data_IF_538512227057
#
_entry.id   IF_538512227057
#
_cell.length_a   1.000
_cell.length_b   1.000
_cell.length_c   1.000
_cell.angle_alpha   90.00
_cell.angle_beta   90.00
_cell.angle_gamma   90.00
#
_symmetry.space_group_name_H-M   'P 1'
#
loop_
_entity.id
_entity.type
_entity.pdbx_description
1 polymer ?
#
# COMPACT_ATOMS: atom_id res chain seq x y z
N UNK A 1 -7.64 18.72 19.84
CA UNK A 1 -7.96 17.75 19.88
C UNK A 1 -8.51 16.89 18.67
N UNK A 2 -8.29 15.35 17.92
CA UNK A 2 -8.42 15.53 16.80
C UNK A 2 -9.01 13.58 17.38
N UNK A 3 -10.21 13.69 16.13
CA UNK A 3 -11.42 12.41 16.58
C UNK A 3 -10.95 11.80 15.04
N UNK A 4 -10.14 11.16 15.39
CA UNK A 4 -9.88 9.96 14.05
C UNK A 4 -11.21 8.80 13.78
N UNK A 5 -11.91 8.95 12.65
CA UNK A 5 -13.07 7.76 12.46
C UNK A 5 -12.22 6.96 11.49
N UNK A 6 -11.31 6.47 11.60
CA UNK A 6 -10.32 5.33 10.92
C UNK A 6 -9.58 4.01 11.60
N UNK A 7 -8.77 3.38 10.61
CA UNK A 7 -8.15 2.56 11.70
C UNK A 7 -6.69 3.20 12.16
N UNK A 8 -6.32 2.34 12.92
CA UNK A 8 -5.64 2.34 13.93
C UNK A 8 -4.26 3.16 13.56
N UNK A 9 -3.71 2.71 12.32
CA UNK A 9 -2.07 3.45 12.22
C UNK A 9 -2.65 4.65 11.62
N UNK A 10 -3.67 4.93 10.55
CA UNK A 10 -4.32 6.45 10.58
C UNK A 10 -3.90 7.54 11.89
N UNK A 11 -4.23 6.72 12.54
CA UNK A 11 -4.85 7.21 13.89
C UNK A 11 -3.35 7.83 14.21
N UNK A 12 -1.82 6.69 14.33
CA UNK A 12 -0.85 6.91 14.67
C UNK A 12 0.06 7.75 13.75
N UNK A 13 -0.75 7.92 12.44
CA UNK A 13 0.09 8.96 11.68
C UNK A 13 -0.64 10.04 11.78
N UNK A 14 -1.40 11.13 12.19
CA UNK A 14 -2.02 11.89 12.78
C UNK A 14 -1.38 12.37 13.91
N UNK A 15 -1.26 11.22 14.63
CA UNK A 15 0.01 11.47 16.14
C UNK A 15 0.63 12.09 15.56
N UNK A 16 1.72 11.59 15.05
CA UNK A 16 2.83 12.11 14.67
C UNK A 16 3.34 13.47 13.96
N UNK A 17 2.15 13.70 13.08
CA UNK A 17 2.32 14.73 12.81
C UNK A 17 1.63 15.85 13.45
N UNK A 18 0.94 15.87 14.53
CA UNK A 18 0.39 16.49 15.69
C UNK A 18 1.23 16.56 17.10
N UNK A 19 2.09 16.58 17.28
CA UNK A 19 2.56 15.39 18.46
C UNK A 19 2.28 16.48 19.65
N UNK A 20 1.59 17.92 20.11
CA UNK A 20 0.91 18.35 20.66
C UNK A 20 -0.47 18.38 20.33
N UNK A 21 -1.50 17.50 19.69
CA UNK A 21 -2.75 17.59 20.01
C UNK A 21 -2.73 16.37 20.54
N UNK A 22 -3.88 15.86 21.26
CA UNK A 22 -4.60 14.90 21.58
C UNK A 22 -5.03 14.10 20.72
N UNK A 23 -4.52 12.96 20.01
CA UNK A 23 -5.72 12.29 18.85
C UNK A 23 -5.98 10.97 19.47
N UNK A 24 -7.72 10.92 19.03
CA UNK A 24 -8.11 9.88 19.82
C UNK A 24 -8.74 9.02 18.30
N UNK A 25 -8.77 7.52 18.81
CA UNK A 25 -9.66 6.62 17.40
C UNK A 25 -10.49 5.97 18.61
N UNK A 26 -11.76 5.98 17.84
CA UNK A 26 -12.92 5.66 18.52
C UNK A 26 -13.15 3.82 19.08
N UNK A 27 -12.19 3.13 18.22
CA UNK A 27 -12.29 1.89 18.80
C UNK A 27 -10.60 1.66 18.14
N UNK A 28 -9.90 1.11 18.95
CA UNK A 28 -8.59 0.45 18.92
C UNK A 28 -7.71 -0.93 18.42
N UNK A 29 -8.85 -1.77 18.18
CA UNK A 29 -9.15 -2.92 17.22
C UNK A 29 -9.47 -2.51 15.98
N UNK A 30 -9.38 -1.28 16.13
CA UNK A 30 -9.49 -0.95 14.18
C UNK A 30 -8.58 -1.48 13.42
N UNK A 31 -8.27 -2.53 13.23
CA UNK A 31 -6.84 -2.75 12.33
C UNK A 31 -7.18 -2.75 10.79
N UNK A 32 -5.80 -3.15 10.55
CA UNK A 32 -5.84 -3.14 8.81
C UNK A 32 -4.66 -4.23 8.40
N UNK A 33 -5.14 -5.22 7.85
CA UNK A 33 -3.57 -6.85 7.42
C UNK A 33 -3.05 -6.71 6.83
N UNK A 34 -2.71 -5.12 6.24
CA UNK A 34 -1.52 -4.94 6.14
C UNK A 34 -0.50 -4.18 6.99
N UNK A 35 -1.05 -3.67 7.39
CA UNK A 35 -0.43 -2.87 8.85
C UNK A 35 0.08 -4.12 10.16
N UNK A 36 -0.57 -4.81 9.82
CA UNK A 36 -0.83 -6.17 10.75
C UNK A 36 0.35 -6.71 10.41
N UNK A 37 1.04 -6.89 9.44
CA UNK A 37 1.93 -7.88 7.95
C UNK A 37 2.83 -7.84 8.25
N UNK A 38 3.74 -6.79 8.78
CA UNK A 38 5.02 -6.41 8.77
C UNK A 38 5.05 -5.84 10.17
N UNK A 39 6.44 -6.06 10.99
CA UNK A 39 7.09 -5.22 12.30
C UNK A 39 8.34 -4.62 11.73
N UNK A 40 8.64 -3.72 12.86
CA UNK A 40 9.81 -2.75 12.30
C UNK A 40 11.31 -4.26 12.15
N UNK A 41 11.07 -4.64 13.03
CA UNK A 41 11.89 -5.78 13.31
C UNK A 41 12.24 -6.53 12.12
N UNK A 42 10.69 -6.94 11.05
CA UNK A 42 11.14 -7.81 9.71
C UNK A 42 11.25 -6.69 9.26
N UNK A 43 11.29 -5.35 9.33
CA UNK A 43 11.83 -4.18 8.25
C UNK A 43 13.35 -4.39 8.16
N UNK A 44 14.16 -4.02 9.68
CA UNK A 44 15.36 -4.47 9.59
C UNK A 44 16.14 -5.62 9.17
N UNK A 45 15.42 -6.62 9.07
CA UNK A 45 15.82 -8.26 8.52
C UNK A 45 15.65 -8.09 7.13
N UNK A 46 14.87 -7.18 6.36
CA UNK A 46 14.83 -6.90 5.38
C UNK A 46 16.20 -6.17 4.75
N UNK A 47 16.06 -5.08 5.23
CA UNK A 47 17.11 -3.81 5.15
C UNK A 47 18.75 -4.60 5.62
N UNK A 48 18.98 -5.81 6.20
CA UNK A 48 20.25 -6.25 6.15
C UNK A 48 19.88 -7.43 5.40
N UNK A 49 19.27 -8.38 4.65
CA UNK A 49 18.76 -9.16 3.19
C UNK A 49 19.47 -7.96 2.29
N UNK A 50 18.99 -6.84 1.97
CA UNK A 50 19.24 -5.54 1.00
C UNK A 50 19.64 -4.30 1.41
N UNK A 51 21.10 -4.69 1.70
CA UNK A 51 21.92 -3.61 2.27
C UNK A 51 22.33 -2.16 0.92
N UNK A 52 21.96 -1.23 1.35
CA UNK A 52 21.74 0.00 0.39
C UNK A 52 20.38 -0.02 -0.62
N UNK A 53 19.88 -0.29 -0.48
CA UNK A 53 18.20 -0.17 -0.88
C UNK A 53 17.22 0.68 -0.03
N UNK A 54 16.67 1.59 -0.47
CA UNK A 54 15.92 2.70 0.14
C UNK A 54 14.40 2.10 0.60
N UNK A 55 14.21 2.27 1.49
CA UNK A 55 12.76 1.60 1.93
C UNK A 55 11.48 2.58 1.66
N UNK A 56 10.61 2.23 0.65
CA UNK A 56 9.98 3.23 0.59
C UNK A 56 8.59 2.44 0.76
N UNK A 57 7.79 2.72 2.07
CA UNK A 57 6.59 2.05 2.70
C UNK A 57 5.42 3.03 2.28
N UNK A 58 4.47 2.22 1.90
CA UNK A 58 2.94 2.52 1.75
C UNK A 58 2.38 3.16 3.28
N UNK A 59 1.27 3.98 3.21
CA UNK A 59 1.42 4.22 4.65
C UNK A 59 0.21 3.50 5.58
N UNK A 60 0.13 2.32 4.66
CA UNK A 60 -0.79 1.29 5.23
C UNK A 60 0.44 0.38 5.96
N UNK A 61 0.98 1.07 7.10
CA UNK A 61 1.98 0.52 8.78
C UNK A 61 1.53 1.05 9.54
N UNK A 62 2.74 0.19 10.69
CA UNK A 62 2.42 0.76 11.96
C UNK A 62 3.52 1.99 12.11
N UNK A 63 3.50 2.88 13.28
CA UNK A 63 4.70 3.69 13.08
C UNK A 63 5.79 3.32 13.78
N UNK A 64 5.81 2.30 14.45
CA UNK A 64 7.36 1.40 14.32
C UNK A 64 7.69 0.84 12.77
N UNK A 65 7.23 0.53 12.22
CA UNK A 65 7.49 0.20 10.69
C UNK A 65 7.80 1.42 10.03
N UNK A 66 7.14 3.18 10.13
CA UNK A 66 7.32 4.05 9.42
C UNK A 66 8.66 4.60 10.48
N UNK A 67 8.75 4.11 11.56
CA UNK A 67 10.80 4.44 11.84
C UNK A 67 12.05 3.32 10.96
N UNK A 68 11.52 2.98 10.44
CA UNK A 68 12.86 2.24 9.77
C UNK A 68 12.59 2.33 7.94
N UNK A 69 11.31 3.13 7.72
CA UNK A 69 11.08 3.66 6.34
C UNK A 69 12.27 4.71 6.00
N UNK A 70 12.66 5.10 4.60
CA UNK A 70 12.82 6.23 4.09
C UNK A 70 11.92 6.99 3.68
N UNK A 71 11.16 7.15 3.07
CA UNK A 71 9.78 7.49 2.67
C UNK A 71 8.83 6.75 2.56
N UNK A 72 7.89 7.51 2.75
CA UNK A 72 6.31 7.13 2.67
C UNK A 72 5.95 7.18 1.85
N UNK A 73 4.60 6.66 0.77
CA UNK A 73 3.76 6.89 0.20
C UNK A 73 2.13 6.39 -0.06
N UNK A 74 1.59 6.75 -0.99
CA UNK A 74 0.05 6.06 -0.84
C UNK A 74 -0.47 5.73 -2.25
N UNK A 75 -0.93 4.80 -1.81
CA UNK A 75 -1.66 4.47 -3.43
C UNK A 75 -2.50 5.66 -4.64
N UNK A 76 -1.66 7.05 -4.28
CA UNK A 76 -2.27 8.14 -4.96
C UNK A 76 -1.29 8.51 -5.65
N UNK A 77 0.19 8.40 -4.85
CA UNK A 77 2.05 8.72 -5.28
C UNK A 77 2.83 7.53 -4.96
N UNK A 78 2.36 6.84 -4.84
CA UNK A 78 3.40 5.86 -5.32
C UNK A 78 4.42 5.86 -5.92
N UNK A 79 4.20 5.48 -7.58
CA UNK A 79 4.82 5.64 -8.35
C UNK A 79 6.20 6.84 -8.98
N UNK A 80 5.60 8.31 -8.06
CA UNK A 80 5.88 9.56 -8.37
C UNK A 80 7.00 9.21 -7.29
N UNK A 81 7.02 8.64 -5.97
CA UNK A 81 7.70 8.78 -4.64
C UNK A 81 9.21 7.45 -5.15
N UNK A 82 8.36 6.60 -5.82
CA UNK A 82 9.50 5.54 -6.38
C UNK A 82 10.55 6.12 -7.19
N UNK A 83 9.93 7.19 -8.54
CA UNK A 83 11.02 7.78 -9.27
C UNK A 83 11.54 8.42 -8.62
N UNK A 84 11.34 8.79 -7.53
CA UNK A 84 11.98 10.25 -7.36
C UNK A 84 13.20 9.74 -6.43
N UNK A 85 13.49 8.69 -5.86
CA UNK A 85 14.57 7.88 -5.41
C UNK A 85 15.58 8.05 -6.88
N UNK A 86 17.59 8.00 -6.26
CA UNK A 86 17.97 8.11 -7.41
C UNK A 86 18.44 6.55 -7.21
N UNK A 87 18.15 5.70 -6.29
CA UNK A 87 17.89 4.25 -6.40
C UNK A 87 17.70 3.24 -7.21
N UNK A 88 18.10 2.13 -8.37
CA UNK A 88 17.61 1.29 -8.97
C UNK A 88 16.69 0.38 -8.48
N UNK A 89 17.33 0.26 -7.10
CA UNK A 89 16.51 -1.06 -6.55
C UNK A 89 16.04 -0.51 -5.29
N UNK A 90 14.31 -0.67 -5.16
CA UNK A 90 14.10 -0.03 -3.77
C UNK A 90 13.07 -1.05 -2.94
N UNK A 91 13.21 -1.22 -2.03
CA UNK A 91 12.08 -2.08 -1.07
C UNK A 91 11.20 -1.08 -1.00
N UNK A 92 9.81 -1.78 -1.14
CA UNK A 92 8.50 -1.86 -1.27
C UNK A 92 7.61 -2.12 -0.23
N UNK A 93 7.10 -1.59 0.57
CA UNK A 93 6.51 -2.60 1.90
C UNK A 93 4.99 -2.02 2.53
N UNK A 94 4.30 -2.44 2.61
CA UNK A 94 3.72 -4.03 3.29
C UNK A 94 3.32 -4.28 1.85
N UNK A 95 2.53 -3.78 1.10
CA UNK A 95 1.57 -4.19 -0.02
C UNK A 95 2.41 -5.23 -1.17
N UNK A 96 2.17 -6.33 -1.33
CA UNK A 96 2.91 -6.98 -2.21
C UNK A 96 2.25 -6.33 -3.79
N UNK A 97 0.51 -6.41 -3.36
CA UNK A 97 0.20 -6.55 -5.24
C UNK A 97 0.33 -4.81 -5.14
N UNK A 98 -0.08 -3.62 -4.83
CA UNK A 98 0.78 -2.27 -4.80
C UNK A 98 2.54 -2.80 -5.49
N UNK A 99 3.16 -3.00 -4.72
CA UNK A 99 4.54 -3.64 -5.15
C UNK A 99 4.20 -3.62 -6.99
N UNK A 100 3.59 -5.27 -7.28
CA UNK A 100 3.54 -5.63 -8.33
C UNK A 100 3.08 -4.80 -9.81
N UNK A 101 1.93 -3.88 -9.30
CA UNK A 101 0.91 -3.53 -10.17
C UNK A 101 2.26 -1.75 -10.49
N UNK A 102 2.81 -1.12 -9.33
CA UNK A 102 3.84 -0.26 -9.21
C UNK A 102 5.16 -0.95 -10.41
N UNK A 103 5.66 -2.03 -10.15
CA UNK A 103 6.73 -2.68 -10.76
C UNK A 103 6.26 -2.79 -12.44
N UNK A 104 5.19 -2.76 -12.86
CA UNK A 104 4.72 -2.28 -14.22
C UNK A 104 5.17 -1.09 -14.64
N UNK A 105 5.24 -0.06 -14.05
CA UNK A 105 4.52 1.13 -14.34
C UNK A 105 6.29 1.67 -14.52
N UNK A 106 7.31 1.10 -13.39
CA UNK A 106 8.80 1.54 -13.49
C UNK A 106 9.77 0.88 -14.02
N UNK A 107 10.98 1.43 -14.46
CA UNK A 107 12.03 0.77 -14.78
C UNK A 107 13.06 0.05 -13.68
N UNK A 108 12.82 0.75 -12.55
CA UNK A 108 13.42 0.11 -11.39
C UNK A 108 12.82 -1.21 -10.80
N UNK A 109 13.87 -1.56 -9.93
CA UNK A 109 13.56 -3.14 -9.47
C UNK A 109 12.85 -2.58 -7.87
N UNK A 110 11.71 -3.05 -7.94
CA UNK A 110 10.76 -3.07 -7.00
C UNK A 110 11.30 -4.67 -5.93
N UNK A 111 11.89 -4.76 -4.84
CA UNK A 111 12.06 -5.59 -3.75
C UNK A 111 10.76 -5.86 -3.39
N UNK A 112 9.50 -7.02 -3.27
CA UNK A 112 8.13 -6.61 -2.44
C UNK A 112 8.34 -7.57 -1.09
N UNK A 113 7.75 -7.26 -0.16
CA UNK A 113 7.17 -7.91 0.84
C UNK A 113 6.19 -8.83 0.51
N UNK A 114 6.58 -10.22 0.19
CA UNK A 114 5.77 -11.24 0.35
C UNK A 114 4.38 -11.48 0.92
N UNK A 115 4.07 -11.56 2.00
CA UNK A 115 3.45 -11.83 2.97
C UNK A 115 2.57 -10.75 3.10
N UNK A 116 2.56 -9.26 2.80
CA UNK A 116 1.57 -8.23 3.10
C UNK A 116 0.72 -7.95 2.15
N UNK A 117 -0.40 -8.45 2.09
CA UNK A 117 -1.76 -8.00 1.40
C UNK A 117 -2.84 -7.59 1.99
N UNK A 118 -3.65 -6.35 1.52
CA UNK A 118 -4.92 -6.31 1.90
C UNK A 118 -6.00 -7.68 1.82
N UNK A 119 -6.73 -7.90 2.54
CA UNK A 119 -7.00 -9.39 2.92
C UNK A 119 -8.53 -8.71 2.10
N UNK A 120 -8.82 -7.58 1.65
CA UNK A 120 -10.64 -7.10 0.79
C UNK A 120 -10.29 -7.32 -0.17
N UNK A 121 -8.98 -6.72 -0.67
CA UNK A 121 -8.53 -6.52 -1.94
C UNK A 121 -8.05 -7.95 -2.94
N UNK A 122 -7.28 -8.61 -2.14
CA UNK A 122 -7.22 -9.96 -2.58
C UNK A 122 -8.05 -11.09 -3.38
N UNK A 123 -9.51 -10.70 -2.44
CA UNK A 123 -10.38 -11.45 -2.68
C UNK A 123 -11.14 -11.56 -4.59
N UNK A 124 -10.60 -10.46 -5.13
CA UNK A 124 -11.27 -10.27 -6.79
C UNK A 124 -9.78 -10.59 -7.28
N UNK A 125 -10.71 -11.18 -8.55
CA UNK A 125 -9.87 -11.98 -9.54
C UNK A 125 -10.57 -11.45 -10.80
N UNK A 126 -9.23 -11.36 -12.24
CA UNK A 126 -9.82 -10.87 -12.83
C UNK A 126 -10.41 -12.08 -13.89
N UNK A 127 -10.53 -12.53 -13.68
CA UNK A 127 -11.62 -13.90 -14.47
C UNK A 127 -13.11 -13.19 -13.89
N UNK A 128 -13.44 -12.55 -12.76
CA UNK A 128 -14.68 -12.19 -11.95
C UNK A 128 -15.26 -10.85 -13.29
N UNK A 129 -14.15 -10.22 -13.28
CA UNK A 129 -14.43 -9.20 -14.40
C UNK A 129 -14.64 -9.67 -15.45
N UNK A 130 -13.71 -10.59 -16.33
CA UNK A 130 -14.03 -11.66 -17.70
C UNK A 130 -15.40 -11.53 -17.46
N UNK A 131 -15.70 -12.24 -16.72
CA UNK A 131 -17.62 -13.31 -16.67
C UNK A 131 -18.31 -12.03 -16.64
N UNK A 132 -18.24 -10.99 -16.40
CA UNK A 132 -19.05 -9.93 -15.96
C UNK A 132 -19.37 -8.94 -17.19
N UNK A 133 -18.03 -8.67 -18.00
CA UNK A 133 -18.15 -8.30 -18.97
C UNK A 133 -18.65 -9.15 -20.31
N UNK A 134 -18.54 -10.15 -20.21
CA UNK A 134 -19.26 -11.20 -20.84
C UNK A 134 -21.19 -10.68 -21.18
N UNK A 135 -21.66 -10.25 -19.62
CA UNK A 135 -22.73 -10.19 -19.56
C UNK A 135 -23.04 -8.47 -19.99
N UNK A 136 -22.12 -7.72 -19.76
CA UNK A 136 -22.92 -6.01 -20.06
C UNK A 136 -21.79 -5.41 -20.85
N UNK A 137 -22.53 -5.07 -21.90
CA UNK A 137 -21.68 -4.51 -23.02
C UNK A 137 -21.37 -3.32 -22.65
N UNK A 138 -21.29 -2.52 -21.77
CA UNK A 138 -20.88 -0.55 -21.62
C UNK A 138 -20.22 -1.08 -20.19
N UNK A 139 -20.32 -2.60 -19.52
CA UNK A 139 -19.30 -2.22 -18.14
C UNK A 139 -18.02 -1.56 -18.45
N UNK A 140 -17.56 -0.73 -17.38
CA UNK A 140 -17.00 0.10 -16.76
C UNK A 140 -16.60 -0.36 -15.57
N UNK A 141 -14.89 -1.16 -15.21
CA UNK A 141 -14.31 -1.55 -14.45
C UNK A 141 -13.34 -0.47 -13.46
N UNK A 142 -13.73 -0.46 -12.43
CA UNK A 142 -12.57 0.31 -11.73
C UNK A 142 -11.74 -0.24 -10.80
N UNK A 143 -10.52 -0.43 -10.57
CA UNK A 143 -9.69 -1.34 -9.45
C UNK A 143 -8.99 -0.18 -8.36
N UNK A 144 -8.92 -0.92 -7.12
CA UNK A 144 -7.89 -0.04 -6.26
C UNK A 144 -6.62 -1.11 -6.73
N UNK A 145 -5.23 -0.33 -7.04
CA UNK A 145 -4.17 -0.96 -7.29
C UNK A 145 -3.21 -2.04 -6.28
N UNK A 146 -4.26 -2.35 -4.96
CA UNK A 146 -4.15 -3.06 -3.90
C UNK A 146 -4.65 -4.43 -4.30
N UNK A 147 -5.61 -4.27 -5.56
CA UNK A 147 -6.15 -6.06 -5.88
C UNK A 147 -4.63 -6.42 -7.04
N UNK A 148 -4.93 -7.66 -6.50
CA UNK A 148 -3.79 -8.78 -7.91
C UNK A 148 -3.73 -8.22 -9.22
N UNK A 149 -2.78 -8.35 -9.63
CA UNK A 149 -2.14 -7.58 -11.29
C UNK A 149 -3.59 -8.35 -12.19
N UNK A 150 -4.13 -9.29 -12.00
CA UNK A 150 -5.08 -9.72 -12.81
C UNK A 150 -5.86 -8.92 -12.83
N UNK A 151 -6.21 -8.40 -11.97
CA UNK A 151 -7.92 -7.47 -11.93
C UNK A 151 -7.37 -5.78 -11.88
N UNK A 152 -6.33 -5.86 -11.74
CA UNK A 152 -6.17 -3.96 -13.16
C UNK A 152 -5.38 -3.88 -13.64
N UNK A 153 -5.14 -5.69 -14.74
CA UNK A 153 -4.79 -5.67 -16.14
C UNK A 153 -6.54 -5.35 -16.81
N UNK A 154 -7.71 -5.59 -15.92
CA UNK A 154 -8.69 -5.90 -16.80
C UNK A 154 -9.86 -5.20 -16.19
N UNK A 155 -9.23 -3.87 -15.52
CA UNK A 155 -9.39 -2.51 -15.11
C UNK A 155 -9.43 -1.21 -16.42
N UNK A 156 -10.47 -0.76 -16.40
CA UNK A 156 -10.25 0.65 -17.45
C UNK A 156 -10.17 1.82 -16.59
N UNK A 157 -9.88 1.62 -15.12
CA UNK A 157 -9.12 2.67 -14.76
C UNK A 157 -8.30 1.55 -13.23
N UNK A 158 -7.37 2.38 -12.64
CA UNK A 158 -6.85 1.87 -11.37
C UNK A 158 -6.15 2.97 -10.56
N UNK A 159 -6.60 3.11 -9.68
CA UNK A 159 -6.07 4.55 -8.85
C UNK A 159 -6.87 4.37 -7.07
N UNK A 160 -6.40 5.14 -6.34
CA UNK A 160 -6.77 5.30 -4.71
C UNK A 160 -8.52 5.80 -4.84
N UNK A 161 -8.99 5.47 -3.94
CA UNK A 161 -10.56 5.92 -3.51
C UNK A 161 -10.85 7.92 -4.32
N UNK A 162 -9.58 8.46 -4.15
CA UNK A 162 -9.90 9.81 -4.33
C UNK A 162 -9.90 10.38 -5.62
N UNK A 163 -8.85 9.27 -6.23
CA UNK A 163 -9.00 9.38 -7.81
C UNK A 163 -10.02 8.45 -8.94
N UNK A 164 -10.43 7.62 -7.97
CA UNK A 164 -12.02 7.27 -8.46
C UNK A 164 -13.24 8.36 -8.26
#
# INVERSE_FOLDING_TARGET
IILFNGVHFMAETASILNPDKKVLVADLEAGCSLADSITGDDVRELKAQHPGAPVVTYINCSAEVKAETDICCTSRNALKVIESLPDDKVLFLPDLFLCKNMQQQTKKTLIPYEKGKCIVHEQYKGDDIRYFREQFEDLLVIAHPECDTSVTNEADFTGSNSQM
#
